data_IF_654945648823
#
_entry.id   IF_654945648823
#
_cell.length_a   1.000
_cell.length_b   1.000
_cell.length_c   1.000
_cell.angle_alpha   90.00
_cell.angle_beta   90.00
_cell.angle_gamma   90.00
#
_symmetry.space_group_name_H-M   'P 1'
#
loop_
_entity.id
_entity.type
_entity.pdbx_description
1 polymer ?
#
# COMPACT_ATOMS: atom_id res chain seq x y z
N UNK A 1 0.29 -23.34 -0.55
CA UNK A 1 0.06 -22.00 -1.18
C UNK A 1 -0.05 -21.88 -2.88
N UNK A 2 -0.92 -21.89 -3.39
CA UNK A 2 -1.09 -21.71 -4.89
C UNK A 2 -0.99 -20.09 -5.36
N UNK A 3 0.76 -19.75 -5.36
CA UNK A 3 0.67 -18.64 -6.24
C UNK A 3 0.34 -18.21 -7.54
N UNK A 4 -1.25 -17.44 -7.28
CA UNK A 4 -1.80 -16.71 -8.57
C UNK A 4 -0.68 -16.03 -9.44
N UNK A 5 -0.27 -16.41 -10.16
CA UNK A 5 1.02 -15.61 -11.36
C UNK A 5 0.25 -14.29 -11.48
N UNK A 6 -0.78 -14.25 -12.15
CA UNK A 6 -1.03 -13.36 -13.26
C UNK A 6 -1.83 -12.47 -13.01
N UNK A 7 -2.41 -12.14 -11.56
CA UNK A 7 -3.64 -11.59 -11.21
C UNK A 7 -2.85 -10.54 -10.31
N UNK A 8 -2.88 -8.84 -10.80
CA UNK A 8 -2.16 -8.38 -10.21
C UNK A 8 -3.09 -7.49 -9.07
N UNK A 9 -4.26 -7.33 -9.15
CA UNK A 9 -5.35 -7.55 -7.98
C UNK A 9 -4.91 -8.24 -7.03
N UNK A 10 -5.02 -9.28 -7.09
CA UNK A 10 -5.29 -10.51 -6.59
C UNK A 10 -6.98 -10.89 -6.36
N UNK A 11 -7.23 -11.89 -5.22
CA UNK A 11 -8.55 -11.86 -4.29
C UNK A 11 -8.69 -10.42 -3.41
N UNK A 12 -10.09 -9.87 -3.74
CA UNK A 12 -10.07 -8.85 -2.86
C UNK A 12 -11.58 -9.06 -2.59
N UNK A 13 -12.48 -10.32 -1.94
CA UNK A 13 -13.74 -11.00 -1.59
C UNK A 13 -14.07 -10.21 -0.78
N UNK A 14 -13.70 -9.02 -0.07
CA UNK A 14 -15.04 -8.18 0.69
C UNK A 14 -14.95 -6.44 0.04
N UNK A 15 -13.90 -6.45 -0.95
CA UNK A 15 -14.29 -5.07 -1.74
C UNK A 15 -13.58 -3.65 -0.76
N UNK A 16 -12.91 -4.40 0.14
CA UNK A 16 -12.14 -3.18 0.48
C UNK A 16 -11.02 -2.56 -0.04
N UNK A 17 -10.16 -2.95 -0.82
CA UNK A 17 -9.54 -2.68 -1.80
C UNK A 17 -8.01 -3.41 -1.07
N UNK A 18 -7.90 -3.99 -0.08
CA UNK A 18 -6.82 -4.79 0.36
C UNK A 18 -7.12 -6.34 -0.10
N UNK A 19 -6.30 -6.97 -0.65
CA UNK A 19 -6.05 -8.56 -1.34
C UNK A 19 -6.34 -9.31 0.24
N UNK A 20 -7.06 -9.89 0.15
CA UNK A 20 -7.31 -11.18 1.59
C UNK A 20 -6.13 -12.20 2.08
N UNK A 21 -5.29 -12.20 1.22
CA UNK A 21 -3.92 -13.06 1.62
C UNK A 21 -3.38 -11.88 2.50
N UNK A 22 -3.04 -10.23 2.09
CA UNK A 22 -2.39 -9.42 3.17
C UNK A 22 -3.82 -9.10 4.55
N UNK A 23 -5.20 -9.11 4.57
CA UNK A 23 -5.44 -9.13 5.39
C UNK A 23 -5.60 -10.05 6.37
N UNK A 24 -5.24 -11.41 6.07
CA UNK A 24 -5.06 -12.43 6.67
C UNK A 24 -3.84 -12.23 7.31
N UNK A 25 -2.90 -11.37 6.64
CA UNK A 25 -1.43 -11.54 7.06
C UNK A 25 -1.37 -10.53 8.30
N UNK A 26 -2.34 -9.51 7.86
CA UNK A 26 -2.74 -8.39 9.10
C UNK A 26 -3.05 -8.63 10.47
N UNK A 27 -3.98 -9.74 10.40
CA UNK A 27 -4.76 -9.84 10.92
C UNK A 27 -3.94 -11.07 12.65
N UNK A 28 -3.25 -11.83 11.55
CA UNK A 28 -2.16 -12.41 12.24
C UNK A 28 -1.57 -11.76 13.29
N UNK A 29 -0.98 -10.15 12.66
CA UNK A 29 -0.24 -9.64 13.92
C UNK A 29 -0.22 -9.61 15.46
N UNK A 30 0.38 -9.05 15.99
CA UNK A 30 -0.18 -9.00 17.63
C UNK A 30 -0.04 -7.33 17.64
N UNK A 31 -0.91 -6.49 16.84
CA UNK A 31 -1.09 -5.13 16.83
C UNK A 31 -2.07 -4.63 17.31
N UNK A 32 -2.60 -3.64 17.40
CA UNK A 32 -3.93 -3.20 17.73
C UNK A 32 -4.26 -2.73 16.87
N UNK A 33 -5.81 -2.79 17.37
CA UNK A 33 -7.21 -2.57 15.78
C UNK A 33 -6.65 -1.05 15.43
N UNK A 34 -6.17 0.08 15.94
CA UNK A 34 -5.91 0.90 15.26
C UNK A 34 -4.65 1.04 14.03
N UNK A 35 -3.45 0.43 14.74
CA UNK A 35 -2.31 -0.48 14.02
C UNK A 35 -3.00 -1.02 12.37
N UNK A 36 -3.91 -2.49 12.95
CA UNK A 36 -4.28 -3.17 11.24
C UNK A 36 -4.83 -1.80 10.41
N UNK A 37 -5.52 -1.11 11.48
CA UNK A 37 -6.31 -0.39 10.24
C UNK A 37 -5.25 0.69 9.50
N UNK A 38 -4.44 1.23 10.09
CA UNK A 38 -3.21 1.82 9.41
C UNK A 38 -2.79 0.87 8.45
N UNK A 39 -2.17 -0.04 8.70
CA UNK A 39 -1.70 -1.19 7.90
C UNK A 39 -2.54 -1.55 6.66
N UNK A 40 -3.89 -1.93 6.78
CA UNK A 40 -4.36 -2.04 5.92
C UNK A 40 -5.01 -0.58 4.58
N UNK A 41 -4.59 0.56 5.15
CA UNK A 41 -5.18 1.87 4.17
C UNK A 41 -3.66 1.91 3.77
N UNK A 42 -2.42 1.27 4.14
CA UNK A 42 -1.43 1.06 3.32
C UNK A 42 -1.36 0.39 2.50
N UNK A 43 -2.12 -0.66 2.49
CA UNK A 43 -1.60 -1.96 1.74
C UNK A 43 -2.81 -1.58 0.80
N UNK A 44 -3.80 -1.21 1.05
CA UNK A 44 -4.99 -0.71 -0.19
C UNK A 44 -4.11 0.31 -1.01
N UNK A 45 -3.53 0.97 -0.43
CA UNK A 45 -2.85 2.24 -1.19
C UNK A 45 -2.11 1.58 -2.03
N UNK A 46 -1.10 0.37 -1.62
CA UNK A 46 -0.03 -0.07 -2.27
C UNK A 46 -0.28 -1.22 -3.26
N UNK A 47 -1.69 -1.79 -3.46
CA UNK A 47 -2.38 -2.44 -4.12
C UNK A 47 -2.76 -1.08 -5.39
N UNK A 48 -3.55 -0.19 -5.24
CA UNK A 48 -3.85 0.61 -6.02
C UNK A 48 -2.34 1.07 -7.01
N UNK A 49 -1.75 1.18 -6.41
CA UNK A 49 -0.30 1.38 -7.46
C UNK A 49 -0.05 0.26 -8.69
N UNK A 50 -0.42 -0.85 -8.38
CA UNK A 50 -0.60 -1.64 -9.45
C UNK A 50 -1.19 -2.10 -10.52
N UNK A 51 -2.43 -1.65 -10.45
CA UNK A 51 -3.89 -0.95 -11.30
C UNK A 51 -3.91 0.35 -12.07
N UNK A 52 -2.64 1.58 -11.29
CA UNK A 52 -2.90 2.39 -11.70
C UNK A 52 -2.90 2.83 -13.56
N UNK A 53 -3.10 3.31 -14.03
CA UNK A 53 -2.89 4.06 -15.44
C UNK A 53 -2.15 4.92 -15.46
N UNK A 54 -0.39 4.59 -15.77
CA UNK A 54 0.21 5.16 -15.66
C UNK A 54 0.66 6.36 -17.14
N UNK A 55 -0.33 6.42 -17.55
CA UNK A 55 -0.85 7.49 -18.90
C UNK A 55 -1.26 8.76 -18.23
N UNK A 56 -2.02 8.96 -17.10
CA UNK A 56 -2.64 9.87 -16.42
C UNK A 56 -1.63 10.59 -15.10
N UNK A 57 -1.44 11.55 -15.73
CA UNK A 57 -0.86 12.42 -14.91
C UNK A 57 -1.48 12.12 -13.12
N UNK A 58 -3.10 12.50 -13.43
CA UNK A 58 -3.84 12.79 -12.14
C UNK A 58 -3.91 11.55 -11.38
N UNK A 59 -4.01 10.46 -12.01
CA UNK A 59 -3.78 9.33 -11.47
C UNK A 59 -3.05 8.59 -10.95
N UNK A 60 -1.67 9.40 -11.22
CA UNK A 60 -0.27 8.60 -10.90
C UNK A 60 -0.23 10.13 -9.45
N UNK A 61 -1.00 11.06 -9.54
CA UNK A 61 -0.48 12.04 -8.37
C UNK A 61 -1.61 11.03 -6.97
N UNK A 62 -2.83 11.15 -7.49
CA UNK A 62 -3.95 10.12 -6.79
C UNK A 62 -3.65 9.06 -5.78
N UNK A 63 -2.59 8.59 -6.54
CA UNK A 63 -2.05 6.89 -5.86
C UNK A 63 -1.01 7.57 -5.28
N UNK A 64 -0.23 8.57 -5.58
CA UNK A 64 1.17 8.61 -4.28
C UNK A 64 0.12 9.58 -3.31
N UNK A 65 -0.79 10.41 -3.71
CA UNK A 65 -1.39 10.66 -2.23
C UNK A 65 -2.09 9.66 -1.28
N UNK A 66 -2.10 8.95 -2.09
CA UNK A 66 -2.74 7.47 -1.00
C UNK A 66 -1.72 7.53 -0.81
N UNK A 67 -0.42 6.67 -1.16
CA UNK A 67 0.37 5.83 -0.40
C UNK A 67 1.19 7.05 0.79
N UNK A 68 1.34 8.39 0.33
CA UNK A 68 1.53 8.98 1.66
C UNK A 68 1.20 9.47 2.64
N UNK A 69 -0.28 9.54 2.88
CA UNK A 69 -1.28 9.38 3.46
C UNK A 69 -1.51 7.94 4.19
N UNK A 70 -1.15 6.80 3.74
CA UNK A 70 -1.30 5.46 4.35
C UNK A 70 -0.07 5.78 4.96
N UNK A 71 0.98 5.79 4.48
CA UNK A 71 2.45 5.66 5.13
C UNK A 71 2.47 6.76 6.42
N UNK A 72 2.09 8.29 5.91
CA UNK A 72 1.87 8.41 7.34
C UNK A 72 1.10 8.19 8.43
N UNK A 73 -0.41 7.48 8.03
CA UNK A 73 -0.90 6.67 8.84
C UNK A 73 0.01 5.71 10.05
N UNK A 74 0.72 5.24 9.19
CA UNK A 74 0.98 4.29 9.95
C UNK A 74 2.17 4.74 10.61
N UNK A 75 2.72 5.58 10.57
CA UNK A 75 3.85 6.26 11.62
C UNK A 75 3.26 7.22 12.41
N UNK A 76 2.06 7.54 12.37
CA UNK A 76 1.23 8.28 13.89
C UNK A 76 0.73 7.11 14.56
N UNK A 77 0.51 5.81 14.32
CA UNK A 77 0.28 4.50 15.01
C UNK A 77 1.14 3.69 15.77
N UNK A 78 2.50 3.52 15.49
CA UNK A 78 3.59 3.30 15.45
C UNK A 78 4.73 3.85 15.85
N UNK A 79 5.65 3.84 17.27
CA UNK A 79 6.66 4.22 16.92
C UNK A 79 7.65 4.68 15.85
N UNK A 80 8.78 5.30 15.44
CA UNK A 80 9.10 5.33 14.75
C UNK A 80 10.23 4.30 13.68
N UNK A 81 10.64 3.60 14.93
CA UNK A 81 11.25 2.25 14.34
C UNK A 81 10.43 1.15 13.89
N UNK A 82 9.18 0.88 14.59
CA UNK A 82 8.53 -0.11 14.13
C UNK A 82 7.64 0.54 12.91
N UNK A 83 7.22 1.60 13.08
CA UNK A 83 6.55 2.19 11.66
C UNK A 83 7.79 2.14 10.13
N UNK A 84 8.94 2.11 10.40
CA UNK A 84 10.13 1.88 9.00
C UNK A 84 9.94 0.19 8.68
N UNK A 85 9.83 -0.57 9.84
CA UNK A 85 9.48 -2.06 9.59
C UNK A 85 8.48 -2.38 9.44
N UNK A 86 7.57 -1.81 9.82
CA UNK A 86 5.91 -2.19 8.95
C UNK A 86 5.90 -1.81 7.49
N UNK A 87 6.10 -0.54 7.16
CA UNK A 87 6.00 -0.04 5.83
C UNK A 87 6.75 -1.11 4.77
N UNK A 88 8.13 -0.91 5.20
CA UNK A 88 9.29 -1.95 4.56
C UNK A 88 8.23 -3.41 4.40
N UNK A 89 8.22 -3.91 5.27
CA UNK A 89 7.43 -5.15 5.40
C UNK A 89 5.74 -5.20 4.53
N UNK A 90 5.66 -4.13 4.28
CA UNK A 90 3.80 -4.22 3.56
C UNK A 90 4.02 -4.06 2.08
N UNK A 91 4.94 -3.31 1.93
CA UNK A 91 5.60 -3.45 0.71
C UNK A 91 6.14 -4.58 0.36
N UNK A 92 6.81 -5.40 0.90
CA UNK A 92 7.68 -6.37 0.83
C UNK A 92 6.53 -7.66 0.39
N UNK A 93 5.80 -7.70 1.52
CA UNK A 93 4.61 -8.52 1.50
C UNK A 93 3.26 -8.58 0.31
N UNK A 94 2.93 -7.34 0.22
CA UNK A 94 2.35 -7.01 -1.05
C UNK A 94 3.06 -6.91 -2.48
N UNK A 95 4.05 -6.56 -2.46
CA UNK A 95 5.14 -6.85 -3.80
C UNK A 95 5.57 -8.35 -4.05
N UNK A 96 5.08 -9.18 -3.32
CA UNK A 96 5.57 -10.82 -3.72
C UNK A 96 5.67 -11.67 -4.89
N UNK A 97 5.24 -11.07 -6.14
CA UNK A 97 5.63 -11.75 -7.40
C UNK A 97 5.98 -10.93 -8.05
N UNK A 98 7.01 -11.43 -9.12
CA UNK A 98 7.88 -10.64 -10.10
C UNK A 98 6.78 -9.88 -11.37
N UNK A 99 5.37 -10.49 -11.09
CA UNK A 99 4.33 -9.26 -11.62
C UNK A 99 4.40 -8.46 -11.12
N UNK A 100 3.86 -8.64 -9.97
CA UNK A 100 3.83 -7.24 -8.64
C UNK A 100 4.81 -6.25 -8.72
N UNK A 101 5.94 -6.78 -8.96
CA UNK A 101 6.91 -5.71 -8.19
C UNK A 101 7.37 -4.87 -10.19
N UNK A 102 7.36 -5.55 -11.18
CA UNK A 102 7.45 -4.69 -12.43
C UNK A 102 6.40 -3.96 -12.63
N UNK A 103 4.86 -4.27 -12.05
CA UNK A 103 3.76 -3.44 -11.71
C UNK A 103 3.92 -1.61 -11.37
N UNK A 104 4.87 -1.96 -10.19
CA UNK A 104 5.58 -0.98 -9.42
C UNK A 104 6.33 -0.50 -9.70
N UNK A 105 7.56 -1.06 -10.23
CA UNK A 105 8.41 -0.06 -11.15
C UNK A 105 7.94 0.42 -12.40
N UNK A 106 6.69 0.13 -12.82
CA UNK A 106 6.48 1.06 -13.91
C UNK A 106 5.63 2.17 -13.10
N UNK A 107 5.00 2.33 -12.02
CA UNK A 107 4.30 2.87 -11.40
C UNK A 107 5.41 3.77 -10.64
N UNK A 108 6.50 3.81 -10.20
CA UNK A 108 7.52 4.20 -9.99
C UNK A 108 8.65 4.77 -10.66
N UNK A 109 8.50 4.42 -12.05
CA UNK A 109 9.24 4.97 -13.39
C UNK A 109 8.29 6.31 -13.71
N UNK A 110 7.14 6.10 -14.01
CA UNK A 110 5.82 7.20 -14.46
C UNK A 110 5.82 8.50 -13.31
N UNK A 111 6.47 8.10 -12.26
CA UNK A 111 6.63 9.20 -11.25
C UNK A 111 7.56 9.68 -10.71
N UNK A 112 9.03 9.65 -11.64
CA UNK A 112 10.17 9.92 -11.60
C UNK A 112 9.95 11.57 -12.19
N UNK A 113 10.98 12.02 -11.09
CA UNK A 113 11.00 13.61 -11.01
C UNK A 113 9.64 14.11 -10.68
N UNK A 114 8.51 13.67 -10.28
CA UNK A 114 7.79 14.65 -9.74
C UNK A 114 7.84 14.78 -8.67
N UNK A 115 7.15 16.23 -8.07
CA UNK A 115 7.23 16.39 -6.87
C UNK A 115 5.86 16.81 -5.84
N UNK A 116 5.87 16.32 -4.68
CA UNK A 116 4.74 16.31 -3.94
C UNK A 116 5.31 16.68 -2.52
N UNK A 117 3.78 17.46 -1.97
CA UNK A 117 4.04 17.89 -0.36
C UNK A 117 4.02 16.43 0.52
N UNK A 118 4.37 16.65 1.37
CA UNK A 118 4.32 15.59 2.85
C UNK A 118 2.82 16.26 3.52
N UNK A 119 2.20 14.85 3.55
CA UNK A 119 0.75 14.86 3.86
C UNK A 119 1.15 15.37 5.55
N UNK A 120 -0.06 16.46 6.20
CA UNK A 120 0.02 17.24 6.79
C UNK A 120 -1.20 17.08 8.10
N UNK A 121 -1.20 16.50 9.55
CA UNK A 121 -2.18 16.37 10.22
C UNK A 121 -2.99 14.75 10.45
N UNK A 122 -3.39 14.55 10.59
CA UNK A 122 -4.89 13.29 10.05
C UNK A 122 -5.05 12.62 8.83
N UNK A 123 -3.99 12.25 8.49
CA UNK A 123 -4.10 10.72 7.26
C UNK A 123 -4.66 9.45 7.06
N UNK A 124 -5.53 9.33 8.80
CA UNK A 124 -5.79 7.89 8.77
C UNK A 124 -7.26 7.73 8.32
N UNK A 125 -7.54 6.54 7.75
CA UNK A 125 -9.11 6.64 6.98
C UNK A 125 -9.98 6.67 7.95
N UNK A 126 -11.07 7.18 8.26
CA UNK A 126 -11.81 6.48 9.64
C UNK A 126 -13.17 5.73 9.78
#
# INVERSE_FOLDING_TARGET
MALETDNLPGADTNGNGVRDDLDAYIDAKPDTVAQKKALRQLSAALSGTLIVDATRETALREAASRLSDGINCVWRNYDAATAMKRVEEMEKVGMNTRARVDAYDRYNTARSGSVMSLPEGDTCIK
#
